data_IF_973220855317
#
_entry.id   IF_973220855317
#
_cell.length_a   1.000
_cell.length_b   1.000
_cell.length_c   1.000
_cell.angle_alpha   90.00
_cell.angle_beta   90.00
_cell.angle_gamma   90.00
#
_symmetry.space_group_name_H-M   'P 1'
#
loop_
_entity.id
_entity.type
_entity.pdbx_description
1 polymer ?
#
# COMPACT_ATOMS: atom_id res chain seq x y z
N UNK A 1 21.32 4.83 -9.62
CA UNK A 1 21.07 4.52 -11.01
C UNK A 1 19.54 4.91 -11.49
N UNK A 2 19.63 5.40 -13.09
CA UNK A 2 18.52 5.65 -13.90
C UNK A 2 16.97 4.81 -13.42
N UNK A 3 16.28 5.03 -13.58
CA UNK A 3 15.58 3.87 -13.23
C UNK A 3 15.46 3.00 -14.56
N UNK A 4 15.48 3.12 -15.26
CA UNK A 4 14.93 2.07 -16.80
C UNK A 4 16.48 1.99 -17.64
N UNK A 5 17.47 2.09 -16.32
CA UNK A 5 19.16 1.67 -16.88
C UNK A 5 19.24 0.71 -16.14
N UNK A 6 19.38 -1.04 -15.86
CA UNK A 6 19.26 -1.97 -14.89
C UNK A 6 21.02 -2.19 -14.70
N UNK A 7 21.42 -2.07 -13.36
CA UNK A 7 22.45 -2.10 -13.03
C UNK A 7 22.58 -2.97 -11.85
N UNK A 8 23.37 -4.29 -11.67
CA UNK A 8 23.92 -5.07 -10.37
C UNK A 8 24.93 -4.07 -9.65
N UNK A 9 24.73 -4.30 -8.64
CA UNK A 9 25.71 -3.65 -7.47
C UNK A 9 25.68 -4.60 -6.45
N UNK A 10 26.52 -5.32 -5.58
CA UNK A 10 26.70 -6.20 -4.75
C UNK A 10 25.68 -7.12 -4.62
N UNK A 11 25.70 -7.70 -5.88
CA UNK A 11 24.85 -9.05 -6.21
C UNK A 11 23.19 -8.92 -6.56
N UNK A 12 22.59 -7.44 -6.23
CA UNK A 12 21.74 -7.21 -6.54
C UNK A 12 21.11 -6.26 -7.86
N UNK A 13 19.74 -6.79 -8.33
CA UNK A 13 19.78 -5.90 -9.83
C UNK A 13 18.63 -4.50 -9.26
N UNK A 14 18.88 -3.37 -9.34
CA UNK A 14 18.26 -2.31 -9.47
C UNK A 14 17.81 -1.81 -10.67
N UNK A 15 16.95 -1.86 -10.79
CA UNK A 15 16.04 -1.06 -11.80
C UNK A 15 14.58 -0.76 -11.92
N UNK A 16 13.58 -0.03 -12.03
CA UNK A 16 12.27 0.18 -12.67
C UNK A 16 11.80 -1.58 -12.91
N UNK A 17 10.71 -1.91 -11.84
CA UNK A 17 9.77 -2.99 -11.59
C UNK A 17 10.91 -4.14 -11.89
N UNK A 18 12.11 -4.17 -11.24
CA UNK A 18 13.31 -5.51 -10.85
C UNK A 18 12.68 -6.10 -9.69
N UNK A 19 11.87 -5.34 -8.72
CA UNK A 19 11.66 -6.47 -7.70
C UNK A 19 10.29 -6.49 -7.75
N UNK A 20 9.69 -5.25 -8.01
CA UNK A 20 7.84 -4.87 -8.09
C UNK A 20 7.77 -4.58 -9.63
N UNK A 21 7.13 -5.70 -10.61
CA UNK A 21 7.08 -7.27 -10.38
C UNK A 21 7.45 -8.26 -11.62
N UNK A 22 8.76 -7.70 -12.00
CA UNK A 22 9.70 -8.47 -13.00
C UNK A 22 9.98 -9.67 -12.41
N UNK A 23 10.26 -9.67 -10.91
CA UNK A 23 11.20 -11.14 -10.60
C UNK A 23 9.91 -12.12 -9.97
N UNK A 24 8.46 -11.31 -9.73
CA UNK A 24 7.66 -12.43 -9.78
C UNK A 24 7.33 -13.03 -10.86
N UNK A 25 7.16 -12.78 -11.73
CA UNK A 25 7.64 -13.40 -13.69
C UNK A 25 8.40 -14.01 -13.96
N UNK A 26 9.76 -13.82 -13.12
CA UNK A 26 11.17 -14.72 -13.59
C UNK A 26 11.00 -15.72 -12.29
N UNK A 27 10.09 -15.37 -11.43
CA UNK A 27 9.77 -16.61 -10.39
C UNK A 27 8.59 -17.87 -10.85
N UNK A 28 7.87 -17.47 -11.61
CA UNK A 28 7.13 -18.23 -12.54
C UNK A 28 7.91 -19.04 -13.47
N UNK A 29 8.89 -18.01 -14.10
CA UNK A 29 9.48 -18.73 -15.46
C UNK A 29 10.90 -19.57 -14.77
N UNK A 30 11.18 -19.31 -13.64
CA UNK A 30 11.98 -20.67 -12.82
C UNK A 30 11.00 -21.86 -12.66
N UNK A 31 10.01 -21.20 -12.17
CA UNK A 31 9.05 -23.04 -11.79
C UNK A 31 8.91 -23.77 -12.99
N UNK A 32 8.60 -23.09 -13.94
CA UNK A 32 8.36 -23.94 -15.06
C UNK A 32 9.39 -24.41 -15.84
N UNK A 33 10.33 -23.65 -15.95
CA UNK A 33 11.96 -24.41 -16.30
C UNK A 33 12.38 -25.84 -15.12
N UNK A 34 12.23 -26.17 -14.00
CA UNK A 34 12.08 -26.88 -13.19
C UNK A 34 11.11 -27.85 -13.20
N UNK A 35 9.76 -27.56 -13.60
CA UNK A 35 8.91 -28.75 -13.91
C UNK A 35 9.17 -29.35 -15.51
N UNK A 36 9.39 -28.45 -15.96
CA UNK A 36 9.78 -28.95 -17.57
C UNK A 36 11.21 -29.92 -17.46
N UNK A 37 12.12 -29.73 -16.70
CA UNK A 37 13.23 -30.51 -16.44
C UNK A 37 12.48 -32.32 -15.69
N UNK A 38 11.79 -31.65 -14.37
CA UNK A 38 11.61 -33.12 -14.06
C UNK A 38 10.75 -34.03 -14.54
N UNK A 39 9.82 -33.40 -15.34
CA UNK A 39 8.38 -33.98 -16.24
C UNK A 39 8.56 -34.28 -17.66
N UNK A 40 10.55 -33.79 -17.97
CA UNK A 40 10.62 -34.32 -19.46
C UNK A 40 9.82 -33.77 -20.40
N UNK A 41 9.42 -32.29 -20.09
CA UNK A 41 8.53 -31.44 -21.06
C UNK A 41 7.42 -31.96 -20.85
N UNK A 42 6.84 -32.96 -20.32
CA UNK A 42 4.85 -32.87 -20.13
C UNK A 42 4.77 -32.97 -18.62
N UNK A 43 4.40 -31.17 -18.31
CA UNK A 43 4.20 -31.62 -16.71
C UNK A 43 2.45 -32.20 -15.94
N UNK A 44 1.59 -32.70 -16.72
CA UNK A 44 0.53 -33.60 -16.95
C UNK A 44 -0.07 -32.84 -16.04
N UNK A 45 0.11 -31.13 -16.34
CA UNK A 45 -0.93 -30.38 -15.88
C UNK A 45 -1.44 -29.19 -16.70
N UNK A 46 -2.23 -28.78 -17.34
CA UNK A 46 -2.68 -27.29 -18.05
C UNK A 46 -1.69 -26.51 -17.57
N UNK A 47 -1.38 -25.68 -17.86
CA UNK A 47 -0.33 -23.86 -17.79
C UNK A 47 -0.72 -23.04 -18.24
N UNK A 48 -1.43 -22.27 -17.73
CA UNK A 48 -1.55 -20.46 -18.31
C UNK A 48 -1.26 -19.87 -17.45
N UNK A 49 0.01 -19.09 -18.27
CA UNK A 49 0.17 -17.47 -17.74
C UNK A 49 -0.08 -16.45 -18.19
N UNK A 50 -0.76 -15.41 -17.11
CA UNK A 50 -0.72 -14.09 -16.95
C UNK A 50 -0.18 -13.58 -16.93
N UNK A 51 -0.04 -12.27 -17.74
CA UNK A 51 0.86 -11.33 -17.07
C UNK A 51 0.28 -9.81 -16.81
N UNK A 52 -0.06 -9.00 -15.83
CA UNK A 52 -0.79 -8.43 -16.20
C UNK A 52 0.79 -6.97 -16.57
N UNK A 53 0.05 -5.84 -17.02
CA UNK A 53 1.08 -4.67 -17.05
C UNK A 53 -0.05 -3.32 -16.46
N UNK A 54 -0.82 -3.39 -15.40
CA UNK A 54 -1.34 -1.96 -15.86
C UNK A 54 -1.67 -2.16 -13.90
N UNK A 55 -1.31 -3.14 -12.86
CA UNK A 55 -1.28 -3.03 -11.69
C UNK A 55 -0.92 -1.76 -10.89
N UNK A 56 -0.32 -1.47 -10.94
CA UNK A 56 0.63 -0.18 -10.47
C UNK A 56 0.13 1.83 -10.99
N UNK A 57 -1.08 1.12 -11.92
CA UNK A 57 -1.85 1.82 -12.79
C UNK A 57 -3.42 1.95 -12.12
N UNK A 58 -3.96 0.81 -11.47
CA UNK A 58 -4.96 0.70 -10.68
C UNK A 58 -5.83 -0.17 -11.80
N UNK A 59 -5.39 -0.87 -12.42
CA UNK A 59 -5.59 -2.32 -13.27
C UNK A 59 -7.34 -1.74 -14.52
N UNK A 60 -7.46 -0.70 -15.17
CA UNK A 60 -8.17 0.05 -15.48
C UNK A 60 -8.88 -1.25 -16.67
N UNK A 61 -8.00 -2.32 -16.89
CA UNK A 61 -8.66 -3.16 -18.72
C UNK A 61 -8.84 -4.08 -18.09
N UNK A 62 -8.43 -4.38 -16.71
CA UNK A 62 -8.03 -5.88 -16.30
C UNK A 62 -9.57 -6.59 -16.10
N UNK A 63 -10.32 -5.98 -15.39
CA UNK A 63 -11.67 -6.60 -15.37
C UNK A 63 -12.57 -7.03 -16.56
N UNK A 64 -12.32 -6.22 -17.91
CA UNK A 64 -12.55 -6.49 -18.79
C UNK A 64 -12.21 -7.66 -19.48
N UNK A 65 -10.63 -7.63 -19.17
CA UNK A 65 -10.06 -9.10 -19.84
C UNK A 65 -10.13 -10.11 -19.26
N UNK A 66 -10.30 -10.02 -18.21
CA UNK A 66 -10.98 -11.38 -17.35
C UNK A 66 -12.19 -12.18 -17.51
N UNK A 67 -13.07 -10.94 -18.08
CA UNK A 67 -14.61 -11.33 -18.72
C UNK A 67 -14.55 -11.85 -20.16
N UNK A 68 -13.47 -11.15 -21.03
CA UNK A 68 -13.12 -11.93 -22.40
C UNK A 68 -12.82 -12.96 -22.38
N UNK A 69 -11.68 -13.18 -21.40
CA UNK A 69 -10.93 -14.80 -21.52
C UNK A 69 -11.08 -15.63 -20.92
N UNK A 70 -12.28 -15.30 -19.68
CA UNK A 70 -12.55 -16.62 -18.66
C UNK A 70 -12.53 -17.92 -18.85
N UNK A 71 -12.81 -18.84 -20.39
CA UNK A 71 -12.79 -19.79 -20.26
C UNK A 71 -11.24 -20.10 -20.57
N UNK A 72 -10.85 -19.31 -21.52
CA UNK A 72 -9.17 -19.64 -21.39
C UNK A 72 -8.35 -19.25 -19.89
N UNK A 73 -8.72 -18.41 -18.98
CA UNK A 73 -8.06 -18.14 -17.83
C UNK A 73 -8.32 -19.06 -17.08
N UNK A 74 -9.58 -20.15 -17.04
CA UNK A 74 -10.41 -20.81 -16.24
C UNK A 74 -9.25 -21.96 -15.31
N UNK A 75 -8.94 -21.79 -14.28
CA UNK A 75 -7.78 -22.68 -13.26
C UNK A 75 -8.59 -23.38 -11.90
N UNK A 76 -8.09 -24.67 -11.61
CA UNK A 76 -8.23 -25.18 -10.71
C UNK A 76 -7.89 -24.55 -9.20
N UNK A 77 -5.85 -23.88 -9.87
CA UNK A 77 -5.28 -23.47 -8.58
C UNK A 77 -4.75 -22.08 -9.43
N UNK A 78 -4.91 -21.13 -9.01
CA UNK A 78 -4.51 -19.85 -8.87
C UNK A 78 -3.13 -19.54 -8.85
N UNK A 79 -1.56 -18.81 -9.13
CA UNK A 79 -0.96 -18.73 -7.95
C UNK A 79 -0.30 -17.48 -8.51
N UNK A 80 -0.58 -16.07 -7.53
CA UNK A 80 -0.08 -14.95 -7.92
C UNK A 80 1.28 -14.55 -7.43
N UNK A 81 2.28 -14.35 -8.20
CA UNK A 81 3.30 -13.88 -7.82
C UNK A 81 3.61 -12.32 -7.33
N UNK A 82 3.02 -11.73 -6.90
CA UNK A 82 2.71 -10.66 -6.25
C UNK A 82 3.21 -10.21 -4.78
N UNK A 83 3.89 -11.03 -4.38
CA UNK A 83 4.10 -10.83 -3.23
C UNK A 83 5.68 -11.45 -2.74
N UNK A 84 6.59 -11.14 -1.66
CA UNK A 84 7.80 -11.20 -0.99
C UNK A 84 7.76 -12.80 -0.38
N UNK A 85 9.43 -12.92 -0.61
CA UNK A 85 9.55 -13.94 0.67
C UNK A 85 9.88 -12.92 1.92
N UNK A 86 10.23 -13.87 2.90
CA UNK A 86 10.28 -13.44 4.55
C UNK A 86 11.68 -12.88 3.71
N UNK A 87 12.99 -12.95 3.64
CA UNK A 87 14.16 -12.51 3.10
C UNK A 87 14.86 -12.77 2.02
N UNK A 88 15.87 -12.71 1.25
CA UNK A 88 16.15 -13.24 0.75
C UNK A 88 16.26 -14.78 0.60
N UNK A 89 16.70 -15.60 1.86
CA UNK A 89 17.17 -16.67 2.28
C UNK A 89 16.27 -17.78 2.15
N UNK A 90 15.03 -16.91 3.00
CA UNK A 90 13.73 -17.50 3.27
C UNK A 90 12.74 -17.68 2.84
N UNK A 91 12.68 -18.56 1.85
CA UNK A 91 10.86 -18.49 1.34
C UNK A 91 9.51 -18.51 1.92
N UNK A 92 9.00 -17.70 1.64
CA UNK A 92 7.66 -17.46 2.49
C UNK A 92 5.85 -17.74 1.56
N UNK A 93 5.03 -18.41 2.00
CA UNK A 93 4.03 -18.10 1.33
C UNK A 93 3.21 -17.36 1.90
N UNK A 94 2.61 -16.08 1.13
CA UNK A 94 1.82 -15.62 1.62
C UNK A 94 0.13 -15.85 1.68
N UNK A 95 -0.54 -16.05 2.81
CA UNK A 95 -1.85 -16.79 3.37
C UNK A 95 -2.53 -15.97 3.42
N UNK A 96 -2.44 -14.51 3.91
CA UNK A 96 -3.57 -14.21 4.51
C UNK A 96 -2.96 -12.63 3.91
N UNK A 97 -4.02 -11.55 3.93
CA UNK A 97 -3.40 -9.97 3.09
C UNK A 97 -4.84 -9.14 4.37
N UNK A 98 -4.01 -8.03 4.38
CA UNK A 98 -4.82 -6.88 4.80
C UNK A 98 -5.86 -6.17 3.66
N UNK A 99 -7.18 -5.82 4.41
CA UNK A 99 -7.99 -5.33 2.88
C UNK A 99 -7.56 -4.07 2.90
N UNK A 100 -7.72 -3.46 1.89
CA UNK A 100 -7.92 -2.17 1.45
C UNK A 100 -8.73 -1.00 1.07
N UNK A 101 -8.99 -0.19 2.06
CA UNK A 101 -10.08 0.70 1.69
C UNK A 101 -9.23 2.23 1.30
N UNK A 102 -10.04 2.90 0.26
CA UNK A 102 -9.50 4.16 0.00
C UNK A 102 -10.72 5.47 -0.01
N UNK A 103 -10.91 6.59 0.42
CA UNK A 103 -11.82 7.32 0.76
C UNK A 103 -11.19 8.64 0.56
N UNK A 104 -12.17 9.49 -0.30
CA UNK A 104 -11.97 11.01 -0.29
C UNK A 104 -12.80 12.01 0.90
N UNK A 105 -11.91 12.27 1.69
CA UNK A 105 -12.73 13.36 2.45
C UNK A 105 -12.93 14.37 2.04
N UNK A 106 -13.68 15.49 1.57
CA UNK A 106 -14.05 17.06 1.47
C UNK A 106 -14.36 17.47 2.81
N UNK A 107 -14.16 18.65 3.09
CA UNK A 107 -14.63 20.30 3.94
C UNK A 107 -14.73 20.85 3.56
N UNK A 108 -16.01 21.78 3.01
CA UNK A 108 -16.24 22.82 2.90
C UNK A 108 -16.94 23.97 4.24
N UNK A 109 -16.01 24.97 4.32
CA UNK A 109 -16.65 26.04 5.34
C UNK A 109 -16.71 27.09 5.07
N UNK A 110 -16.39 27.44 3.67
CA UNK A 110 -17.07 28.57 3.24
C UNK A 110 -17.53 29.21 1.89
N UNK A 111 -18.41 29.97 1.40
CA UNK A 111 -19.00 30.33 0.11
C UNK A 111 -17.69 30.41 -0.50
N UNK A 112 -17.03 31.55 -0.35
CA UNK A 112 -15.51 31.78 -0.84
C UNK A 112 -14.56 32.11 -0.04
N UNK A 113 -13.58 32.13 -0.71
CA UNK A 113 -12.34 32.19 -0.34
C UNK A 113 -12.41 34.04 1.03
N UNK A 114 -11.59 33.85 2.43
CA UNK A 114 -11.71 35.58 2.59
C UNK A 114 -10.34 35.55 3.55
N UNK A 115 -9.91 36.91 3.91
CA UNK A 115 -8.38 37.46 3.86
C UNK A 115 -8.33 37.02 5.26
N UNK A 116 -7.14 36.10 5.80
CA UNK A 116 -7.46 35.47 7.26
C UNK A 116 -7.05 36.35 8.16
N UNK A 117 -6.54 37.87 7.73
CA UNK A 117 -5.77 38.43 9.17
C UNK A 117 -6.93 39.41 9.28
N UNK A 118 -8.04 39.13 8.24
CA UNK A 118 -9.30 39.83 8.59
C UNK A 118 -10.26 38.99 9.81
N UNK A 119 -10.72 38.37 9.28
CA UNK A 119 -11.63 36.98 9.62
C UNK A 119 -10.67 35.81 10.65
N UNK A 120 -9.74 35.27 10.78
CA UNK A 120 -8.70 34.76 10.95
C UNK A 120 -9.36 34.89 12.51
N UNK A 121 -9.21 33.44 13.06
CA UNK A 121 -9.51 33.22 14.66
C UNK A 121 -11.63 33.37 15.04
N UNK A 122 -12.11 33.97 13.96
CA UNK A 122 -13.52 33.94 14.23
C UNK A 122 -14.17 32.57 13.52
N UNK A 123 -13.27 33.09 11.62
CA UNK A 123 -13.96 31.91 10.88
C UNK A 123 -13.05 30.44 10.94
N UNK A 124 -13.65 29.20 10.98
CA UNK A 124 -13.11 28.36 10.54
C UNK A 124 -12.39 28.43 9.13
N UNK A 125 -11.05 27.76 8.80
CA UNK A 125 -10.74 27.53 7.46
C UNK A 125 -10.88 26.43 6.71
N UNK A 126 -11.01 25.73 5.81
CA UNK A 126 -11.24 24.27 5.87
C UNK A 126 -10.25 23.54 6.07
N UNK A 127 -9.22 23.49 5.82
CA UNK A 127 -7.71 23.24 6.35
C UNK A 127 -7.41 23.60 8.05
N UNK A 128 -8.19 23.98 8.53
CA UNK A 128 -8.08 23.96 10.65
C UNK A 128 -9.09 22.49 10.28
N UNK A 129 -10.20 22.53 10.10
CA UNK A 129 -11.21 21.52 10.01
C UNK A 129 -10.64 20.37 9.60
N UNK A 130 -9.53 20.32 8.79
CA UNK A 130 -9.27 18.88 8.17
C UNK A 130 -8.28 18.33 8.83
N UNK A 131 -7.64 19.06 9.36
CA UNK A 131 -6.70 19.26 10.43
C UNK A 131 -6.94 18.26 11.95
N UNK A 132 -8.24 18.85 12.27
CA UNK A 132 -9.39 18.18 13.51
C UNK A 132 -9.49 17.23 13.34
N UNK A 133 -10.50 17.24 12.30
CA UNK A 133 -10.90 15.79 11.43
C UNK A 133 -9.64 14.30 11.37
N UNK A 134 -8.75 14.46 10.90
CA UNK A 134 -7.71 13.96 10.62
C UNK A 134 -7.12 13.20 11.97
N UNK A 135 -6.75 14.34 12.59
CA UNK A 135 -6.27 14.16 14.03
C UNK A 135 -6.50 13.05 14.62
N UNK A 136 -8.01 13.04 14.62
CA UNK A 136 -9.06 11.86 15.25
C UNK A 136 -9.24 10.52 14.84
N UNK A 137 -8.19 10.46 13.79
CA UNK A 137 -8.28 9.22 13.24
C UNK A 137 -6.90 8.32 14.00
N UNK A 138 -6.08 8.82 14.88
CA UNK A 138 -5.17 8.63 15.65
C UNK A 138 -5.09 8.76 16.97
N UNK A 139 -4.68 7.83 17.90
CA UNK A 139 -4.46 8.25 19.59
C UNK A 139 -2.86 8.46 19.41
N UNK A 140 -2.90 9.10 20.69
CA UNK A 140 -1.31 9.40 20.97
C UNK A 140 -0.27 9.17 20.66
N UNK A 141 -0.31 7.44 20.58
CA UNK A 141 0.47 6.40 19.89
C UNK A 141 0.82 6.09 18.90
N UNK A 142 -0.35 6.75 18.10
CA UNK A 142 -0.07 6.43 16.74
C UNK A 142 -1.13 5.49 16.25
N UNK A 143 -1.90 4.50 16.97
CA UNK A 143 -2.76 4.09 16.74
C UNK A 143 -3.77 4.04 16.41
N UNK A 144 -4.45 3.56 15.11
CA UNK A 144 -5.74 4.19 14.58
C UNK A 144 -6.85 3.76 16.08
N UNK A 145 -7.32 4.86 15.92
CA UNK A 145 -8.97 5.04 16.84
C UNK A 145 -9.97 5.41 16.12
N UNK A 146 -10.05 4.49 14.95
CA UNK A 146 -11.46 4.62 14.34
C UNK A 146 -11.79 3.53 14.94
N UNK A 147 -13.24 3.74 15.58
CA UNK A 147 -14.22 2.55 16.45
C UNK A 147 -14.76 1.62 15.50
N UNK A 148 -14.56 0.32 15.63
CA UNK A 148 -15.44 -0.65 14.58
C UNK A 148 -14.39 -1.59 13.88
N UNK A 149 -13.26 -0.89 13.67
CA UNK A 149 -12.15 -1.86 13.44
C UNK A 149 -11.57 -3.07 14.10
N UNK A 150 -11.65 -4.04 13.42
CA UNK A 150 -11.22 -5.16 13.68
C UNK A 150 -8.99 -5.09 13.91
N UNK A 151 -9.04 -5.76 15.22
CA UNK A 151 -7.54 -5.87 15.31
C UNK A 151 -7.41 -7.60 15.73
N UNK A 152 -6.42 -7.79 14.43
CA UNK A 152 -6.57 -9.47 14.94
C UNK A 152 -5.11 -9.32 15.95
N UNK A 153 -5.11 -10.78 16.95
CA UNK A 153 -4.10 -10.95 17.36
C UNK A 153 -3.46 -12.19 16.85
N UNK A 154 -2.35 -12.30 16.42
CA UNK A 154 -1.86 -13.66 15.85
C UNK A 154 -0.32 -13.56 16.27
N UNK A 155 0.32 -14.70 16.22
CA UNK A 155 1.49 -14.52 16.15
C UNK A 155 2.40 -14.43 15.17
N UNK A 156 3.39 -13.60 15.48
CA UNK A 156 3.94 -13.34 14.12
C UNK A 156 5.67 -13.54 14.43
N UNK A 157 6.30 -13.78 12.86
CA UNK A 157 7.83 -13.64 13.41
C UNK A 157 8.06 -12.57 14.50
N UNK A 158 9.75 -12.71 15.08
CA UNK A 158 10.26 -11.53 15.25
C UNK A 158 10.90 -10.75 14.11
N UNK A 159 10.51 -9.70 14.61
CA UNK A 159 11.22 -8.83 13.70
C UNK A 159 11.73 -7.05 14.71
N UNK A 160 13.05 -6.69 14.45
CA UNK A 160 13.69 -5.76 15.35
C UNK A 160 13.22 -4.71 14.88
N UNK A 161 13.52 -3.72 15.47
CA UNK A 161 13.55 -1.73 15.16
C UNK A 161 14.35 -1.55 14.21
N UNK A 162 16.12 -2.18 14.64
CA UNK A 162 17.11 -2.20 13.54
C UNK A 162 16.96 -2.41 12.61
N UNK A 163 15.78 -3.66 11.83
CA UNK A 163 15.49 -3.98 10.88
C UNK A 163 13.93 -3.09 9.97
N UNK A 164 13.32 -2.67 10.54
CA UNK A 164 12.27 -1.92 10.30
C UNK A 164 12.82 -0.65 10.14
N UNK A 165 14.11 0.22 10.56
CA UNK A 165 15.02 1.23 10.20
C UNK A 165 15.74 1.10 8.90
N UNK A 166 16.36 -0.11 8.83
CA UNK A 166 17.24 -0.36 7.46
C UNK A 166 16.07 -0.50 6.26
N UNK A 167 15.13 -1.48 6.37
CA UNK A 167 13.92 -1.54 5.17
C UNK A 167 13.23 -0.33 5.09
N UNK A 168 12.81 0.31 5.87
CA UNK A 168 12.14 1.69 5.65
C UNK A 168 13.03 3.09 5.44
N UNK A 169 14.24 2.84 5.83
CA UNK A 169 14.75 4.38 5.92
C UNK A 169 14.78 5.54 7.09
N UNK A 170 14.10 4.57 8.07
CA UNK A 170 13.69 5.54 9.16
C UNK A 170 14.51 6.41 10.18
N UNK A 171 14.09 7.58 10.14
CA UNK A 171 15.41 8.48 10.36
C UNK A 171 15.99 8.52 11.70
N UNK A 172 16.99 9.01 12.38
CA UNK A 172 17.82 9.23 13.51
C UNK A 172 16.17 10.03 14.35
N UNK A 173 16.23 9.92 15.49
CA UNK A 173 15.26 10.34 16.16
C UNK A 173 13.65 10.25 16.40
N UNK A 174 13.60 10.01 15.26
CA UNK A 174 12.19 9.10 14.81
C UNK A 174 11.41 8.22 14.86
N UNK A 175 10.53 7.84 16.19
CA UNK A 175 10.33 6.52 16.89
C UNK A 175 9.01 6.02 16.05
N UNK A 176 9.14 4.63 16.48
CA UNK A 176 7.91 3.84 15.84
C UNK A 176 6.44 4.04 16.54
N UNK A 177 5.55 3.80 15.64
CA UNK A 177 3.99 4.20 16.18
C UNK A 177 3.52 3.00 16.57
N UNK A 178 2.21 2.83 17.48
CA UNK A 178 1.62 1.83 17.92
C UNK A 178 2.08 0.87 18.60
N UNK A 179 1.51 -0.07 19.22
CA UNK A 179 1.52 -1.16 20.05
C UNK A 179 1.58 -2.49 19.86
N UNK A 180 2.19 -3.30 20.46
CA UNK A 180 2.68 -4.94 20.08
C UNK A 180 3.64 -4.39 19.27
N UNK A 181 3.71 -6.59 18.90
CA UNK A 181 5.31 -6.08 17.95
C UNK A 181 4.96 -5.99 16.67
N UNK A 182 5.90 -5.22 16.34
CA UNK A 182 6.28 -4.99 14.94
C UNK A 182 5.20 -5.48 13.46
N UNK A 183 5.70 -6.36 13.35
CA UNK A 183 4.96 -7.42 12.44
C UNK A 183 3.50 -7.74 12.82
N UNK A 184 3.19 -7.60 14.07
CA UNK A 184 1.29 -7.57 14.83
C UNK A 184 0.66 -6.08 14.34
N UNK A 185 1.66 -5.13 14.09
CA UNK A 185 1.05 -4.04 13.92
C UNK A 185 1.14 -3.86 12.60
N UNK A 186 1.64 -4.38 11.33
CA UNK A 186 1.75 -4.13 9.88
C UNK A 186 1.11 -5.34 9.26
N UNK A 187 0.83 -6.82 10.03
CA UNK A 187 0.00 -7.80 9.33
C UNK A 187 -1.20 -7.87 9.98
N UNK A 188 -1.64 -7.44 11.22
CA UNK A 188 -2.79 -7.76 12.08
C UNK A 188 -3.40 -6.81 12.40
N UNK A 189 -3.04 -5.11 12.68
CA UNK A 189 -3.51 -4.03 12.71
C UNK A 189 -4.19 -3.30 11.75
N UNK A 190 -5.08 -2.34 11.91
CA UNK A 190 -5.68 -1.29 11.12
C UNK A 190 -4.96 -0.46 11.17
N UNK A 191 -4.57 0.60 9.83
CA UNK A 191 -3.03 1.36 9.42
C UNK A 191 -4.44 2.56 8.55
N UNK A 192 -3.69 3.53 8.98
CA UNK A 192 -4.16 4.49 8.15
C UNK A 192 -3.23 5.54 7.68
N UNK A 193 -3.60 6.00 6.32
CA UNK A 193 -2.47 6.97 5.76
C UNK A 193 -2.73 7.95 5.06
N UNK A 194 -2.39 9.25 4.83
CA UNK A 194 -2.99 10.23 4.25
C UNK A 194 -2.16 10.46 3.05
N UNK A 195 -2.77 9.93 1.63
CA UNK A 195 -2.11 9.72 0.87
C UNK A 195 -1.93 10.60 -0.31
N UNK A 196 -2.71 11.92 -0.02
CA UNK A 196 -2.63 13.06 -0.79
C UNK A 196 -3.99 14.31 -0.09
N UNK A 197 -3.65 15.33 0.22
CA UNK A 197 -4.21 16.60 -0.03
C UNK A 197 -4.35 17.72 -0.94
N UNK A 198 -5.69 18.16 -1.42
CA UNK A 198 -5.67 18.61 -2.52
C UNK A 198 -5.99 20.18 -2.41
N UNK A 199 -4.70 20.82 -2.07
CA UNK A 199 -4.57 22.18 -1.23
C UNK A 199 -3.60 23.48 -2.14
N UNK A 200 -3.68 24.42 -1.62
CA UNK A 200 -2.59 25.16 -2.19
C UNK A 200 -1.06 25.21 -1.55
N UNK A 201 -0.16 24.75 -2.78
CA UNK A 201 1.02 24.65 -3.13
C UNK A 201 1.71 25.96 -1.38
N UNK A 202 2.99 25.22 -0.96
CA UNK A 202 3.24 26.77 -0.32
C UNK A 202 4.32 27.46 -1.28
N UNK A 203 4.79 27.86 -2.50
CA UNK A 203 5.08 28.92 -3.69
C UNK A 203 3.85 29.98 -3.72
N UNK A 204 2.59 29.59 -3.66
CA UNK A 204 1.28 30.16 -4.08
C UNK A 204 0.43 30.63 -2.96
N UNK A 205 1.03 30.05 -1.74
CA UNK A 205 0.37 30.31 -0.74
C UNK A 205 0.05 31.94 -0.42
N UNK A 206 -0.94 32.45 0.23
CA UNK A 206 -1.35 33.81 0.38
C UNK A 206 -2.05 33.61 1.96
N UNK A 207 -2.46 35.48 2.54
CA UNK A 207 -2.88 35.37 3.57
C UNK A 207 -4.75 35.16 3.26
N UNK A 208 -4.92 33.85 3.02
CA UNK A 208 -6.18 33.44 2.90
C UNK A 208 -6.63 32.08 3.82
N UNK A 209 -8.04 32.52 4.17
CA UNK A 209 -8.79 31.31 4.51
C UNK A 209 -9.42 30.75 3.31
N UNK A 210 -9.07 29.17 3.43
CA UNK A 210 -9.62 28.41 2.59
C UNK A 210 -11.15 27.53 2.32
N UNK A 211 -11.96 28.27 1.69
CA UNK A 211 -13.22 27.86 1.47
C UNK A 211 -13.13 26.18 1.70
N UNK A 212 -12.35 25.52 0.79
CA UNK A 212 -12.52 23.60 0.73
C UNK A 212 -11.11 23.34 0.65
N UNK A 213 -11.55 22.05 1.06
CA UNK A 213 -9.86 20.93 1.10
C UNK A 213 -10.54 19.69 1.07
N UNK A 214 -9.98 18.90 0.09
CA UNK A 214 -10.17 17.26 -0.13
C UNK A 214 -8.69 16.42 0.09
N UNK A 215 -8.65 15.64 1.42
CA UNK A 215 -7.73 14.64 1.58
C UNK A 215 -8.24 13.38 1.48
N UNK A 216 -7.37 12.92 0.31
CA UNK A 216 -7.46 11.02 0.52
C UNK A 216 -6.74 10.09 0.98
N UNK A 217 -7.22 9.36 1.70
CA UNK A 217 -6.87 8.54 3.21
C UNK A 217 -6.91 7.14 2.30
N UNK A 218 -6.29 6.00 2.69
CA UNK A 218 -5.93 4.38 2.19
C UNK A 218 -5.86 4.07 4.15
N UNK A 219 -6.94 3.37 3.80
CA UNK A 219 -7.10 2.37 5.36
C UNK A 219 -6.41 0.99 4.59
N UNK A 220 -5.94 0.21 5.88
CA UNK A 220 -5.48 -1.24 5.70
C UNK A 220 -6.69 -1.67 7.06
N UNK A 221 -7.23 -2.33 6.71
CA UNK A 221 -8.50 -3.23 7.74
C UNK A 221 -7.96 -5.02 8.02
N UNK A 222 -7.62 -5.14 9.10
CA UNK A 222 -7.32 -6.34 9.57
C UNK A 222 -7.65 -7.53 8.47
N UNK A 223 -7.25 -8.96 8.01
CA UNK A 223 -7.54 -10.02 7.86
C UNK A 223 -8.73 -10.41 8.40
N UNK A 224 -9.98 -10.74 7.82
CA UNK A 224 -11.07 -11.02 8.28
C UNK A 224 -12.39 -9.81 8.02
N UNK A 225 -11.91 -8.36 8.49
CA UNK A 225 -12.29 -7.14 8.04
C UNK A 225 -13.02 -6.94 7.07
N UNK A 226 -14.19 -7.19 6.69
CA UNK A 226 -14.69 -6.02 5.04
C UNK A 226 -14.28 -4.98 5.08
N UNK A 227 -13.87 -4.56 4.08
CA UNK A 227 -13.28 -3.40 3.67
C UNK A 227 -14.47 -1.96 3.32
N UNK A 228 -16.05 -2.59 3.32
CA UNK A 228 -17.10 -1.91 2.67
C UNK A 228 -17.84 -2.49 4.17
#
# INVERSE_FOLDING_TARGET
SPPFEPTVRDGRLYGRGAADDKAGIMAHIGALRALSDVTAGDPQVGLVLSIEGEEEFGSRSFADFLRENKETLRADVIVVADSGNWDAETPALTVSLRGNATMRIRIDTLGHASHSGMFGGAVPDAMLAMIKLLGTLWSDDGSVAVEGLHVRDAATPDYSEAQLREDTGLLDGVHEIGTGSIMGRIWNKPAITVTGVDFTDVASASNTLSKSVTAKISARVAPGQAAA
#
